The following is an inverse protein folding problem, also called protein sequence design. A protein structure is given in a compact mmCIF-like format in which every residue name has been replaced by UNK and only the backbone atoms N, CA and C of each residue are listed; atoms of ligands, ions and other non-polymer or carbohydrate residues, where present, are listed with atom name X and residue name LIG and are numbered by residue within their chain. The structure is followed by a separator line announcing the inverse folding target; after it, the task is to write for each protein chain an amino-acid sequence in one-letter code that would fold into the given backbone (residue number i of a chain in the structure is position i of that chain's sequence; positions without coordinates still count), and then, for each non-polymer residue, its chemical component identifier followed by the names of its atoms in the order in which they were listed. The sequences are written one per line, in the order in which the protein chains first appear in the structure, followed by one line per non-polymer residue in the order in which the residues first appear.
data_IF_410641717913
#
_entry.id   IF_410641717913
#
_cell.length_a   1.000
_cell.length_b   1.000
_cell.length_c   1.000
_cell.angle_alpha   90.00
_cell.angle_beta   90.00
_cell.angle_gamma   90.00
#
_symmetry.space_group_name_H-M   'P 1'
#
loop_
_entity.id
_entity.type
_entity.pdbx_description
1 polymer ?
#
# COMPACT_ATOMS: atom_id res chain seq x y z
N UNK A 1 -9.71 -31.40 -7.67
CA UNK A 1 -10.24 -31.88 -6.59
C UNK A 1 -10.23 -30.54 -6.06
N UNK A 2 -10.66 -29.38 -5.66
CA UNK A 2 -10.86 -28.35 -4.54
C UNK A 2 -11.02 -29.12 -2.84
N UNK A 3 -9.45 -28.52 -2.24
CA UNK A 3 -9.35 -28.63 -1.55
C UNK A 3 -10.60 -27.22 -0.54
N UNK A 4 -11.03 -28.46 0.50
CA UNK A 4 -12.18 -27.20 1.11
C UNK A 4 -11.46 -26.15 2.14
N UNK A 5 -11.00 -25.17 1.29
CA UNK A 5 -9.90 -23.97 1.79
C UNK A 5 -11.35 -23.10 2.48
N UNK A 6 -11.12 -22.65 3.94
CA UNK A 6 -11.87 -21.68 4.34
C UNK A 6 -11.76 -20.62 3.13
N UNK A 7 -13.06 -19.49 2.75
CA UNK A 7 -12.73 -18.59 2.83
C UNK A 7 -12.12 -17.39 2.77
N UNK A 8 -11.34 -16.40 2.13
CA UNK A 8 -9.92 -15.35 2.62
C UNK A 8 -10.81 -14.90 3.60
N UNK A 9 -12.12 -14.53 3.64
CA UNK A 9 -13.02 -14.17 4.93
C UNK A 9 -12.61 -15.01 6.48
N UNK A 10 -12.98 -15.89 6.31
CA UNK A 10 -12.68 -16.66 7.33
C UNK A 10 -10.89 -16.66 7.72
N UNK A 11 -9.88 -16.58 7.17
CA UNK A 11 -8.54 -16.61 7.32
C UNK A 11 -8.28 -14.95 7.84
N UNK A 12 -9.15 -14.20 7.06
CA UNK A 12 -8.64 -12.63 7.60
C UNK A 12 -9.47 -12.54 9.18
N UNK A 13 -10.49 -13.14 9.55
CA UNK A 13 -11.23 -13.15 11.04
C UNK A 13 -9.95 -14.32 11.72
N UNK A 14 -9.61 -15.12 11.42
CA UNK A 14 -8.51 -15.28 12.53
C UNK A 14 -7.28 -14.30 12.51
N UNK A 15 -7.18 -13.94 11.26
CA UNK A 15 -5.69 -12.89 11.63
C UNK A 15 -5.99 -12.09 12.45
N UNK A 16 -7.33 -11.65 12.40
CA UNK A 16 -7.46 -10.53 13.26
C UNK A 16 -7.58 -10.75 14.39
N UNK A 17 -8.41 -11.68 15.02
CA UNK A 17 -8.16 -12.37 16.56
C UNK A 17 -6.92 -12.44 16.66
N UNK A 18 -6.08 -12.71 16.18
CA UNK A 18 -4.79 -12.91 16.46
C UNK A 18 -3.79 -11.76 16.64
N UNK A 19 -4.21 -10.51 16.36
CA UNK A 19 -2.91 -9.77 15.63
C UNK A 19 -4.11 -8.07 16.30
N UNK A 20 -4.95 -8.34 16.48
CA UNK A 20 -6.26 -7.22 16.71
C UNK A 20 -6.47 -6.48 15.67
N UNK A 21 -7.44 -5.59 15.38
CA UNK A 21 -8.14 -4.74 14.61
C UNK A 21 -6.31 -3.79 13.71
N UNK A 22 -6.47 -3.65 13.04
CA UNK A 22 -5.24 -2.72 12.01
C UNK A 22 -5.91 -1.87 11.64
N UNK A 23 -5.09 -0.74 11.47
CA UNK A 23 -5.72 1.22 10.92
C UNK A 23 -4.21 1.35 10.17
N UNK A 24 -4.52 1.94 9.46
CA UNK A 24 -3.75 2.86 8.51
C UNK A 24 -2.68 3.92 9.26
N UNK A 25 -1.12 3.66 9.17
CA UNK A 25 -0.37 4.73 9.78
C UNK A 25 0.04 5.54 8.94
N UNK A 26 -1.00 6.19 7.54
CA UNK A 26 -0.64 7.21 6.95
C UNK A 26 -2.09 7.32 6.15
N UNK A 27 -1.64 8.97 5.63
CA UNK A 27 -2.68 9.89 4.91
C UNK A 27 -3.82 9.11 4.35
N UNK A 28 -4.81 9.17 3.98
CA UNK A 28 -5.92 8.32 3.63
C UNK A 28 -6.35 9.43 1.98
N UNK A 29 -5.98 10.92 2.56
CA UNK A 29 -6.56 11.95 1.00
C UNK A 29 -5.32 11.80 0.25
N UNK A 30 -5.81 11.31 -1.37
CA UNK A 30 -4.50 11.14 -2.06
C UNK A 30 -3.00 11.78 -2.43
N UNK A 31 -3.57 13.32 -1.91
CA UNK A 31 -2.93 14.15 -2.22
C UNK A 31 -1.83 14.13 -1.10
N UNK A 32 -2.21 13.81 -0.03
CA UNK A 32 -1.56 13.66 1.17
C UNK A 32 -0.84 12.45 1.41
N UNK A 33 -1.53 11.19 1.10
CA UNK A 33 -0.55 10.45 0.39
C UNK A 33 0.46 10.47 -0.14
N UNK A 34 0.50 11.09 -1.34
CA UNK A 34 1.73 10.89 -2.13
C UNK A 34 2.80 11.80 -1.32
N UNK A 35 2.60 12.92 -1.05
CA UNK A 35 3.35 13.78 -0.19
C UNK A 35 3.71 12.78 0.97
N UNK A 36 3.16 12.00 1.60
CA UNK A 36 3.53 10.91 2.30
C UNK A 36 4.22 10.34 1.91
N UNK A 37 4.63 9.30 0.61
CA UNK A 37 4.99 8.79 0.26
C UNK A 37 6.40 8.75 -0.51
N UNK A 38 6.14 9.88 -0.80
CA UNK A 38 7.85 10.49 -1.53
C UNK A 38 8.89 11.20 0.18
N UNK A 39 7.67 11.56 1.06
CA UNK A 39 8.80 11.32 2.51
C UNK A 39 9.57 10.45 2.74
N UNK A 40 9.88 9.22 2.10
CA UNK A 40 10.50 7.87 2.46
C UNK A 40 10.54 6.64 1.68
N UNK A 41 9.66 6.65 0.57
CA UNK A 41 9.71 5.22 -0.61
C UNK A 41 10.91 5.57 -0.96
N UNK A 42 11.84 4.30 -1.36
CA UNK A 42 11.21 3.25 -0.78
C UNK A 42 11.64 2.28 0.38
N UNK A 43 11.69 3.24 0.93
CA UNK A 43 12.12 2.89 2.75
C UNK A 43 10.22 2.48 3.33
N UNK A 44 10.81 1.92 4.49
CA UNK A 44 9.71 1.38 5.46
C UNK A 44 8.68 2.39 5.72
N UNK A 45 6.98 2.18 6.18
CA UNK A 45 6.30 2.81 6.29
C UNK A 45 6.48 3.88 7.51
N UNK A 46 7.22 3.41 8.40
CA UNK A 46 7.45 4.00 9.60
C UNK A 46 8.87 5.26 9.48
N UNK A 47 9.77 4.73 8.33
CA UNK A 47 10.90 5.90 7.61
C UNK A 47 9.67 6.93 6.94
N UNK A 48 8.83 6.90 6.45
CA UNK A 48 8.03 7.51 5.30
C UNK A 48 7.10 8.64 5.98
N UNK A 49 6.72 7.76 7.77
CA UNK A 49 6.08 8.73 8.64
C UNK A 49 6.98 9.45 9.34
N UNK A 50 8.42 9.40 9.80
CA UNK A 50 9.55 10.06 10.16
C UNK A 50 9.54 11.07 8.64
N UNK A 51 9.63 11.51 8.23
CA UNK A 51 9.90 12.42 7.04
C UNK A 51 8.89 13.18 6.71
N UNK A 52 7.40 12.48 7.37
CA UNK A 52 6.27 13.32 7.05
C UNK A 52 6.09 14.23 8.24
N UNK A 53 6.30 13.54 9.40
CA UNK A 53 6.00 14.69 10.61
C UNK A 53 7.28 15.55 10.02
N UNK A 54 8.67 15.31 10.03
CA UNK A 54 9.42 16.55 9.88
C UNK A 54 8.96 17.80 9.12
N UNK A 55 8.50 17.27 7.19
CA UNK A 55 8.37 17.97 6.27
C UNK A 55 6.71 18.90 6.86
N UNK A 56 5.39 17.88 7.37
CA UNK A 56 4.82 18.97 8.56
C UNK A 56 5.34 20.11 9.21
N UNK A 57 6.25 19.92 9.72
CA UNK A 57 6.42 20.34 10.67
C UNK A 57 7.19 21.72 10.59
N UNK A 58 8.41 21.57 9.20
CA UNK A 58 9.11 22.87 9.28
C UNK A 58 8.96 23.31 8.24
N UNK A 59 8.09 22.83 7.04
CA UNK A 59 7.71 23.47 5.46
C UNK A 59 6.02 23.50 5.33
N UNK A 60 5.06 22.40 5.79
CA UNK A 60 4.08 22.15 5.63
C UNK A 60 3.85 21.42 4.41
N UNK A 61 2.45 20.92 4.14
CA UNK A 61 2.56 20.30 3.05
C UNK A 61 1.95 20.79 1.74
N UNK A 62 1.00 21.69 2.14
CA UNK A 62 0.23 22.29 0.80
C UNK A 62 1.12 22.65 -0.42
N UNK A 63 0.46 22.35 -1.42
CA UNK A 63 1.65 22.71 -3.10
C UNK A 63 2.25 24.10 -2.89
N UNK A 64 1.38 25.24 -2.45
CA UNK A 64 2.87 26.43 -2.72
C UNK A 64 3.25 26.47 -1.64
N UNK A 65 3.12 26.10 -0.25
CA UNK A 65 4.43 25.72 0.70
C UNK A 65 5.64 24.94 -0.16
N UNK A 66 5.41 23.87 -0.23
CA UNK A 66 6.49 22.66 -1.34
C UNK A 66 6.95 23.60 -2.22
N UNK A 67 6.40 24.44 -3.03
CA UNK A 67 7.02 24.95 -4.30
C UNK A 67 7.44 26.36 -4.01
N UNK A 68 7.68 27.04 -2.86
CA UNK A 68 7.92 27.97 -2.03
C UNK A 68 9.48 27.63 -1.46
N UNK A 69 9.40 26.56 -0.89
CA UNK A 69 10.79 25.98 -0.18
C UNK A 69 12.20 25.83 -1.28
N UNK A 70 12.99 25.78 -0.70
CA UNK A 70 14.23 25.79 -1.67
C UNK A 70 14.19 23.81 -1.71
N UNK A 71 14.92 23.69 -3.06
CA UNK A 71 15.32 21.96 -2.55
C UNK A 71 16.02 21.89 -1.42
N UNK A 72 17.39 22.36 -1.14
CA UNK A 72 18.29 21.73 -0.12
C UNK A 72 16.98 21.70 1.25
N UNK A 73 16.29 23.30 1.52
CA UNK A 73 15.67 22.61 2.95
C UNK A 73 14.84 21.76 2.68
N UNK A 74 13.81 21.69 1.70
CA UNK A 74 13.01 20.67 1.51
C UNK A 74 14.03 18.63 1.47
N UNK A 75 15.13 18.70 1.38
CA UNK A 75 16.03 17.59 0.97
C UNK A 75 16.69 17.55 2.96
N UNK A 76 16.83 18.65 3.75
CA UNK A 76 16.45 18.26 5.03
C UNK A 76 15.62 17.81 5.30
N UNK A 77 14.45 18.41 5.58
CA UNK A 77 13.05 18.07 6.05
C UNK A 77 13.17 16.70 5.79
N UNK A 78 13.20 16.08 4.57
CA UNK A 78 13.08 14.46 4.14
C UNK A 78 14.12 13.56 4.95
N UNK A 79 15.24 13.96 5.06
CA UNK A 79 16.21 13.00 5.57
C UNK A 79 16.19 12.26 6.30
N UNK A 80 15.02 12.29 7.47
CA UNK A 80 14.33 11.12 8.50
C UNK A 80 13.84 10.10 7.50
N UNK A 81 13.21 10.13 6.39
CA UNK A 81 12.86 9.09 5.35
C UNK A 81 13.56 8.12 4.80
N UNK A 82 14.88 8.52 4.38
CA UNK A 82 16.08 7.25 4.30
C UNK A 82 16.89 7.78 3.51
N UNK A 83 17.39 7.23 2.35
CA UNK A 83 18.01 7.31 1.00
C UNK A 83 17.39 8.56 0.28
N UNK A 84 18.54 9.26 -0.46
CA UNK A 84 18.23 9.98 -1.75
C UNK A 84 17.01 11.16 -1.51
N UNK A 85 17.30 11.67 -0.31
CA UNK A 85 16.33 13.00 -0.23
C UNK A 85 16.07 14.19 -0.88
N UNK A 86 17.56 14.49 -1.66
CA UNK A 86 17.40 15.08 -2.61
C UNK A 86 16.60 15.39 -3.88
N UNK A 87 16.75 13.77 -4.72
CA UNK A 87 15.75 13.40 -5.36
C UNK A 87 14.10 13.43 -5.04
N UNK A 88 14.03 13.00 -3.64
CA UNK A 88 12.43 13.01 -3.17
C UNK A 88 12.34 14.70 -3.37
N UNK A 89 12.53 15.50 -2.78
CA UNK A 89 12.79 17.00 -2.68
C UNK A 89 12.40 17.41 -3.91
N UNK A 90 13.20 16.89 -5.11
CA UNK A 90 12.50 17.17 -6.42
C UNK A 90 11.21 16.58 -6.69
N UNK A 91 10.99 15.17 -6.72
CA UNK A 91 9.28 14.15 -6.83
C UNK A 91 8.73 15.18 -6.34
N UNK A 92 8.46 15.88 -4.78
CA UNK A 92 7.68 16.63 -4.05
C UNK A 92 7.65 17.98 -4.75
N UNK A 93 8.46 18.51 -5.31
CA UNK A 93 8.20 19.93 -6.07
C UNK A 93 7.13 19.32 -7.49
N UNK A 94 7.57 18.90 -8.14
CA UNK A 94 7.13 18.02 -9.01
C UNK A 94 5.54 17.53 -8.92
N UNK A 95 5.31 16.95 -7.24
CA UNK A 95 4.00 16.40 -7.42
C UNK A 95 2.73 18.24 -7.25
N UNK A 96 3.45 18.80 -6.23
CA UNK A 96 2.83 19.79 -6.33
C UNK A 96 2.19 20.82 -7.44
N UNK A 97 3.35 21.31 -8.42
CA UNK A 97 3.62 21.84 -9.05
C UNK A 97 2.32 21.19 -10.17
N UNK A 98 2.39 19.73 -10.53
CA UNK A 98 1.20 18.72 -11.05
C UNK A 98 -0.05 19.11 -10.62
N UNK A 99 0.09 19.00 -9.23
CA UNK A 99 -1.43 18.72 -8.29
C UNK A 99 -2.32 20.31 -8.66
N UNK A 100 -1.18 21.70 -8.86
CA UNK A 100 -1.64 22.72 -8.31
C UNK A 100 -2.22 23.00 -9.92
N UNK A 101 -1.44 22.81 -11.05
CA UNK A 101 -1.66 23.45 -12.55
C UNK A 101 -1.99 22.72 -13.23
N UNK A 102 -2.50 21.00 -12.75
CA UNK A 102 -3.60 20.26 -14.02
C UNK A 102 -4.69 19.65 -13.11
N UNK A 103 -5.09 19.43 -11.36
CA UNK A 103 -6.05 19.43 -10.82
C UNK A 103 -6.57 20.57 -10.36
N UNK A 104 -5.71 21.91 -10.37
CA UNK A 104 -6.01 23.11 -9.37
C UNK A 104 -6.35 22.47 -7.69
N UNK A 105 -5.70 21.84 -7.50
CA UNK A 105 -4.89 21.59 -5.91
C UNK A 105 -5.76 20.38 -5.48
N UNK A 106 -7.03 20.45 -5.81
CA UNK A 106 -7.73 18.85 -5.77
C UNK A 106 -7.56 17.67 -6.50
N UNK A 107 -6.69 16.93 -5.98
CA UNK A 107 -6.56 15.30 -6.69
C UNK A 107 -7.49 14.61 -6.05
N UNK A 108 -8.12 14.89 -5.39
CA UNK A 108 -9.53 14.19 -4.82
C UNK A 108 -10.35 14.08 -6.15
N UNK A 109 -11.20 15.52 -6.21
CA UNK A 109 -12.45 15.54 -7.22
C UNK A 109 -11.37 14.66 -8.45
N UNK A 110 -10.07 14.98 -8.98
CA UNK A 110 -9.81 13.91 -10.35
C UNK A 110 -9.88 12.21 -10.39
N UNK A 111 -10.10 12.43 -9.39
CA UNK A 111 -10.07 10.87 -9.37
C UNK A 111 -10.95 10.23 -9.18
N UNK A 112 -12.76 11.30 -8.96
CA UNK A 112 -14.10 11.05 -9.09
C UNK A 112 -14.32 10.53 -10.94
N UNK A 113 -14.81 8.79 -10.78
CA UNK A 113 -15.08 8.57 -12.11
C UNK A 113 -14.52 7.11 -12.59
N UNK A 114 -14.34 7.51 -13.43
CA UNK A 114 -14.10 5.68 -14.36
C UNK A 114 -12.61 5.07 -13.50
N UNK A 115 -12.64 4.30 -12.61
CA UNK A 115 -11.72 3.46 -12.24
C UNK A 115 -10.02 3.29 -12.88
N UNK A 116 -10.46 3.20 -14.17
CA UNK A 116 -9.21 3.01 -14.99
C UNK A 116 -8.99 4.28 -16.10
N UNK A 117 -9.38 5.46 -15.80
CA UNK A 117 -9.37 7.00 -16.00
C UNK A 117 -8.36 7.26 -14.19
N UNK A 118 -8.81 7.02 -13.19
CA UNK A 118 -8.25 7.68 -11.80
C UNK A 118 -7.30 6.63 -11.66
N UNK A 119 -6.56 5.61 -12.36
CA UNK A 119 -5.39 4.87 -12.43
C UNK A 119 -4.71 5.12 -13.14
N UNK A 120 -4.80 5.58 -14.63
CA UNK A 120 -4.22 6.54 -15.32
C UNK A 120 -3.19 8.24 -14.52
N UNK A 121 -4.36 8.76 -14.11
CA UNK A 121 -4.05 9.76 -13.61
C UNK A 121 -3.16 9.38 -12.53
N UNK A 122 -3.52 8.48 -11.51
CA UNK A 122 -2.07 8.11 -10.51
C UNK A 122 -0.82 7.80 -10.80
N UNK A 123 -1.06 6.85 -11.86
CA UNK A 123 0.62 6.23 -12.63
C UNK A 123 1.44 7.41 -13.68
N UNK A 124 0.41 8.41 -13.18
CA UNK A 124 1.43 9.35 -13.79
C UNK A 124 2.43 10.37 -13.05
N UNK A 125 2.48 9.94 -11.41
CA UNK A 125 3.22 10.03 -10.85
C UNK A 125 4.60 9.69 -10.06
N UNK A 126 5.52 9.56 -9.93
CA UNK A 126 6.80 9.13 -9.73
C UNK A 126 6.20 7.78 -8.93
N UNK A 127 6.74 6.86 -9.08
CA UNK A 127 7.01 5.70 -8.34
C UNK A 127 5.49 4.82 -7.56
N UNK A 128 4.06 5.64 -8.38
CA UNK A 128 3.45 5.03 -8.39
C UNK A 128 2.71 4.36 -9.65
N UNK A 129 3.04 2.55 -9.49
CA UNK A 129 1.95 2.10 -10.32
C UNK A 129 0.78 0.96 -10.05
N UNK A 130 0.46 0.27 -10.53
CA UNK A 130 -1.00 -0.66 -10.28
C UNK A 130 -1.29 -0.65 -8.82
N UNK A 131 -0.39 -1.67 -7.78
CA UNK A 131 -0.36 -1.18 -6.52
C UNK A 131 -0.63 -0.32 -5.80
N UNK A 132 0.23 1.05 -6.02
CA UNK A 132 0.03 2.49 -5.77
C UNK A 132 -1.06 2.72 -5.41
N UNK A 133 -1.77 2.32 -6.88
CA UNK A 133 -2.73 3.45 -7.60
C UNK A 133 -4.06 2.79 -6.64
N UNK A 134 -4.05 1.34 -6.57
CA UNK A 134 -4.96 0.86 -5.97
C UNK A 134 -5.31 0.84 -4.70
N UNK A 135 -4.08 0.81 -3.81
CA UNK A 135 -4.32 1.27 -2.56
C UNK A 135 -4.68 2.58 -2.63
N UNK A 136 -4.13 3.77 -2.97
CA UNK A 136 -4.59 5.39 -3.28
C UNK A 136 -6.38 5.29 -3.17
N UNK A 137 -6.84 4.23 -4.17
CA UNK A 137 -8.28 4.40 -4.72
C UNK A 137 -9.06 3.96 -3.46
N UNK A 138 -8.68 2.65 -3.00
CA UNK A 138 -9.15 1.98 -1.94
C UNK A 138 -9.34 2.73 -0.22
N UNK A 139 -8.18 3.12 -0.09
CA UNK A 139 -8.15 4.16 1.20
C UNK A 139 -8.45 5.58 1.28
N UNK A 140 -8.71 6.21 -0.41
CA UNK A 140 -9.58 7.95 -0.50
C UNK A 140 -10.70 7.62 -0.17
N UNK A 141 -11.62 6.16 -0.34
CA UNK A 141 -12.51 5.96 -0.28
C UNK A 141 -13.29 6.16 -1.71
N UNK A 142 -12.30 5.91 -2.95
CA UNK A 142 -13.16 6.57 -4.42
C UNK A 142 -13.51 5.20 -4.63
N UNK A 143 -12.77 4.17 -4.43
CA UNK A 143 -13.55 3.11 -4.99
C UNK A 143 -12.93 1.39 -3.85
N UNK A 144 -13.86 0.66 -3.81
CA UNK A 144 -13.66 -0.49 -3.04
C UNK A 144 -12.79 -1.78 -3.58
N UNK A 145 -11.66 -1.09 -4.11
CA UNK A 145 -10.91 -2.01 -5.07
C UNK A 145 -10.01 -3.39 -4.09
N UNK A 146 -10.07 -4.57 -4.65
CA UNK A 146 -9.13 -5.40 -4.45
C UNK A 146 -7.69 -5.12 -4.64
N UNK A 147 -7.18 -4.45 -3.37
CA UNK A 147 -5.97 -4.03 -3.56
C UNK A 147 -5.29 -5.45 -3.23
N UNK A 148 -3.90 -5.32 -3.31
CA UNK A 148 -2.94 -6.57 -2.71
C UNK A 148 -1.78 -5.79 -1.96
N UNK A 149 -1.18 -5.69 -0.68
CA UNK A 149 -0.20 -4.92 -0.04
C UNK A 149 1.02 -5.20 -1.19
N UNK A 150 1.44 -3.91 -1.89
CA UNK A 150 2.83 -3.91 -2.56
C UNK A 150 3.90 -5.07 -2.57
N UNK A 151 3.94 -4.78 -1.39
CA UNK A 151 5.31 -5.52 -0.57
C UNK A 151 4.67 -6.80 0.01
N UNK A 152 3.72 -7.55 0.34
CA UNK A 152 2.96 -8.26 0.98
C UNK A 152 2.13 -9.45 -0.08
N UNK A 153 2.53 -9.01 -1.20
CA UNK A 153 2.04 -9.81 -2.22
C UNK A 153 1.68 -11.40 -2.26
N UNK A 154 2.76 -11.76 -1.70
CA UNK A 154 3.54 -12.88 -1.58
C UNK A 154 2.33 -13.50 -0.51
N UNK A 155 1.81 -13.32 0.32
CA UNK A 155 0.97 -13.71 1.61
C UNK A 155 -0.45 -14.44 1.03
N UNK A 156 -1.32 -13.74 -0.08
CA UNK A 156 -2.12 -14.21 -0.77
C UNK A 156 -1.95 -15.74 -1.50
N UNK A 157 -0.55 -15.13 -2.23
CA UNK A 157 -0.14 -15.98 -3.12
C UNK A 157 0.14 -17.08 -2.62
N UNK A 158 1.24 -17.61 -1.20
CA UNK A 158 1.32 -18.59 -0.69
C UNK A 158 0.02 -19.23 0.02
N UNK A 159 -0.78 -18.51 0.95
CA UNK A 159 -2.62 -19.14 1.10
C UNK A 159 -3.03 -20.06 0.15
N UNK A 160 -2.87 -19.10 -0.79
CA UNK A 160 -3.87 -20.35 -1.75
C UNK A 160 -3.23 -21.07 -3.02
N UNK A 161 -2.04 -20.54 -3.60
CA UNK A 161 -1.07 -21.52 -4.21
C UNK A 161 -0.13 -22.67 -3.92
N UNK A 162 0.46 -21.74 -2.48
CA UNK A 162 1.89 -22.10 -1.89
C UNK A 162 3.11 -21.97 -2.55
N UNK A 163 3.30 -20.35 -3.04
CA UNK A 163 4.13 -20.18 -3.40
C UNK A 163 4.42 -18.52 -4.60
N UNK A 164 4.97 -17.82 -4.71
CA UNK A 164 5.07 -16.66 -5.74
C UNK A 164 5.55 -17.63 -6.70
N UNK A 165 5.46 -17.25 -7.77
CA UNK A 165 5.65 -16.91 -9.29
C UNK A 165 7.14 -16.16 -9.58
N UNK A 166 7.62 -16.54 -11.04
CA UNK A 166 8.27 -15.49 -11.63
C UNK A 166 8.19 -14.41 -11.91
N UNK A 167 6.70 -13.85 -11.81
CA UNK A 167 6.63 -12.62 -12.21
C UNK A 167 5.46 -11.70 -10.95
N UNK A 168 5.75 -10.31 -10.81
CA UNK A 168 5.25 -10.29 -9.93
C UNK A 168 4.10 -9.25 -10.13
N UNK A 169 3.64 -9.28 -11.73
CA UNK A 169 2.53 -8.67 -12.22
C UNK A 169 1.34 -9.57 -12.46
N UNK A 170 1.59 -11.06 -12.65
CA UNK A 170 1.33 -12.26 -12.48
C UNK A 170 0.85 -12.31 -11.17
N UNK A 171 1.58 -12.72 -10.21
CA UNK A 171 1.23 -12.62 -8.44
C UNK A 171 0.46 -11.61 -7.95
N UNK A 172 0.81 -10.11 -8.46
CA UNK A 172 -0.47 -8.86 -8.15
C UNK A 172 -1.89 -9.21 -8.69
N UNK A 173 -2.12 -9.62 -9.97
CA UNK A 173 -3.43 -10.24 -10.33
C UNK A 173 -3.91 -10.93 -10.13
N UNK A 174 -3.50 -12.36 -9.02
CA UNK A 174 -3.79 -13.52 -8.75
C UNK A 174 -4.31 -13.23 -7.47
N UNK A 175 -3.46 -12.42 -6.27
CA UNK A 175 -3.39 -11.60 -5.42
C UNK A 175 -4.82 -10.69 -5.86
N UNK A 176 -5.21 -9.81 -5.97
CA UNK A 176 -6.64 -9.16 -6.07
C UNK A 176 -7.61 -9.98 -6.75
N UNK A 177 -7.48 -10.85 -7.71
CA UNK A 177 -8.56 -11.94 -8.00
C UNK A 177 -9.32 -12.75 -6.94
N UNK A 178 -8.64 -13.01 -5.73
CA UNK A 178 -8.48 -14.18 -4.92
C UNK A 178 -9.22 -12.94 -3.76
N UNK A 179 -8.44 -12.00 -3.75
CA UNK A 179 -9.39 -11.09 -2.88
C UNK A 179 -10.78 -10.67 -3.87
N UNK A 180 -10.74 -10.23 -4.37
CA UNK A 180 -12.22 -9.87 -5.15
C UNK A 180 -13.15 -10.79 -4.88
N UNK A 181 -13.03 -11.98 -5.37
CA UNK A 181 -13.65 -13.71 -4.81
C UNK A 181 -13.80 -13.77 -3.43
N UNK A 182 -12.74 -13.73 -2.13
CA UNK A 182 -13.16 -14.39 -1.19
C UNK A 182 -13.72 -12.97 0.28
N UNK A 183 -13.30 -11.79 -0.21
CA UNK A 183 -13.90 -10.36 0.54
C UNK A 183 -14.97 -9.38 -0.35
N UNK A 184 -15.73 -9.60 0.77
CA UNK A 184 -16.89 -8.75 -0.06
C UNK A 184 -16.55 -7.57 -0.59
N UNK A 185 -17.50 -6.73 -1.38
CA UNK A 185 -16.73 -5.91 -2.40
C UNK A 185 -16.89 -4.13 -1.39
N UNK A 186 -16.76 -3.79 -0.14
CA UNK A 186 -17.14 -2.57 0.89
C UNK A 186 -15.81 -2.03 0.90
N UNK A 187 -15.61 -1.12 0.97
CA UNK A 187 -14.59 -0.36 1.74
C UNK A 187 -13.76 -0.99 3.18
N UNK A 188 -15.26 -1.22 3.88
CA UNK A 188 -14.76 -1.13 5.34
C UNK A 188 -13.55 -3.21 5.33
N UNK A 189 -14.36 -4.02 4.50
CA UNK A 189 -14.25 -5.34 4.09
C UNK A 189 -12.44 -5.06 3.48
N UNK A 190 -12.77 -4.51 2.18
CA UNK A 190 -11.13 -4.15 1.51
C UNK A 190 -10.08 -3.99 1.94
N UNK A 191 -10.09 -2.41 2.82
CA UNK A 191 -9.28 -1.79 3.90
C UNK A 191 -9.00 -2.76 4.81
N UNK A 192 -9.94 -3.52 5.55
CA UNK A 192 -9.69 -4.66 6.96
C UNK A 192 -8.45 -5.50 5.82
N UNK A 193 -8.50 -5.92 4.80
CA UNK A 193 -8.15 -7.55 4.24
C UNK A 193 -6.73 -6.99 3.65
N UNK A 194 -6.35 -5.68 3.28
CA UNK A 194 -5.40 -5.18 2.84
C UNK A 194 -4.59 -4.96 4.29
N UNK A 195 -4.92 -4.38 5.04
CA UNK A 195 -4.17 -4.16 6.27
C UNK A 195 -4.13 -5.32 7.06
N UNK A 196 -4.81 -6.24 7.61
CA UNK A 196 -4.64 -7.45 7.92
C UNK A 196 -3.37 -8.31 7.25
N UNK A 197 -3.66 -8.55 5.89
CA UNK A 197 -2.57 -9.34 5.00
C UNK A 197 -0.99 -8.48 5.05
N UNK A 198 -1.08 -6.83 4.62
CA UNK A 198 0.08 -6.46 5.35
C UNK A 198 0.88 -7.01 6.33
N UNK A 199 0.08 -6.72 7.67
CA UNK A 199 0.71 -7.03 8.63
C UNK A 199 0.99 -8.36 8.89
N UNK A 200 0.06 -8.86 8.46
CA UNK A 200 0.78 -10.92 8.68
C UNK A 200 2.12 -10.49 7.77
N UNK A 201 2.11 -10.06 6.42
CA UNK A 201 3.17 -10.20 5.46
C UNK A 201 4.81 -9.64 6.03
N UNK A 202 4.25 -8.50 7.39
CA UNK A 202 4.86 -8.04 7.62
C UNK A 202 5.89 -8.80 8.79
N UNK A 203 4.57 -8.92 10.18
CA UNK A 203 5.08 -9.83 11.18
C UNK A 203 5.65 -11.03 11.15
N UNK A 204 4.83 -12.21 10.53
CA UNK A 204 4.94 -13.49 10.86
C UNK A 204 5.25 -14.29 9.13
N UNK A 205 4.44 -14.15 7.86
CA UNK A 205 4.53 -14.74 6.79
C UNK A 205 5.85 -13.75 6.05
N UNK A 206 6.71 -13.26 6.62
CA UNK A 206 8.23 -12.81 5.99
C UNK A 206 8.54 -13.79 4.70
N UNK A 207 9.11 -13.23 3.97
CA UNK A 207 9.08 -13.30 2.26
C UNK A 207 10.42 -13.87 2.38
N UNK A 208 11.60 -14.16 3.07
CA UNK A 208 12.68 -14.55 3.53
C UNK A 208 12.67 -15.73 4.34
N UNK A 209 11.83 -15.58 5.79
CA UNK A 209 11.66 -16.61 6.81
C UNK A 209 10.38 -16.26 7.72
N UNK A 210 9.66 -17.24 6.78
CA UNK A 210 8.24 -16.82 6.97
C UNK A 210 8.21 -18.02 8.72
N UNK A 211 7.43 -17.42 10.11
CA UNK A 211 7.22 -17.91 10.85
C UNK A 211 6.16 -18.80 10.94
N UNK A 212 6.26 -19.57 9.96
CA UNK A 212 5.06 -20.80 9.62
C UNK A 212 4.41 -21.65 11.07
N UNK A 213 5.27 -22.06 12.04
CA UNK A 213 5.05 -22.61 13.17
C UNK A 213 4.10 -21.65 14.24
N UNK A 214 3.97 -20.54 14.08
CA UNK A 214 3.77 -19.58 14.81
C UNK A 214 2.48 -18.74 14.14
N UNK A 215 2.24 -19.53 12.63
CA UNK A 215 1.01 -18.44 11.80
C UNK A 215 -0.18 -19.28 12.46
N UNK A 216 -1.14 -17.93 12.75
CA UNK A 216 -2.64 -18.87 13.25
C UNK A 216 -3.42 -19.14 12.00
N UNK A 217 -2.71 -19.51 10.75
CA UNK A 217 -3.69 -19.63 9.63
C UNK A 217 -3.04 -20.93 8.86
N UNK A 218 -1.76 -21.30 9.60
CA UNK A 218 -0.91 -22.23 9.10
C UNK A 218 -1.47 -23.65 8.51
N UNK A 219 -2.92 -24.02 9.37
CA UNK A 219 -3.50 -24.99 8.56
C UNK A 219 -4.17 -25.12 7.71
N UNK A 220 -4.28 -23.57 7.09
CA UNK A 220 -5.46 -23.66 5.73
C UNK A 220 -4.15 -22.57 4.37
N UNK A 221 -2.86 -23.14 4.81
CA UNK A 221 -1.53 -22.30 3.94
C UNK A 221 -1.53 -23.28 3.07
N UNK A 222 -1.70 -23.37 1.86
CA UNK A 222 -1.21 -24.06 0.87
C UNK A 222 0.68 -24.45 0.98
N UNK A 223 1.25 -22.98 1.11
CA UNK A 223 2.90 -23.12 1.37
C UNK A 223 2.85 -24.01 2.12
N UNK A 224 2.22 -23.97 3.83
CA UNK A 224 2.92 -24.86 4.73
C UNK A 224 2.69 -26.19 4.48
N UNK A 225 1.28 -26.56 3.82
CA UNK A 225 1.35 -27.92 3.55
C UNK A 225 2.27 -28.09 2.44
N UNK A 226 2.64 -27.55 1.27
CA UNK A 226 4.00 -27.72 0.53
C UNK A 226 5.46 -28.20 1.28
N UNK A 227 5.88 -27.58 2.61
CA UNK A 227 6.50 -27.44 3.22
C UNK A 227 6.57 -29.02 4.06
N UNK A 228 5.38 -29.48 4.60
CA UNK A 228 5.39 -30.74 5.05
C UNK A 228 5.22 -32.06 4.15
N UNK A 229 5.29 -31.88 3.14
CA UNK A 229 5.73 -32.55 2.15
C UNK A 229 7.48 -33.42 1.69
#
# INVERSE_FOLDING_TARGET
MTHGGSSLSKLLDKLEKFYGAQEPCWPTEPYEFLVWWYCGYPASDAACGKGWEKLKSEIGIKPDKLLKATPAKLAAALKPGGMFPELRALRLKELAMRVRDEFGGDLQTALTGPISAARKILKRFHSIADPGADRILLFAGIAPIAAAPSNCVHVPIRIIRGGEGKNYGTDYREAQAAIAVGVPETFDARTRAYLLLKHHGQETCKRAKPKCEECPIHSNCAYFARGKR
#
